data_IF_395756554425
#
_entry.id   IF_395756554425
#
_cell.length_a   1.000
_cell.length_b   1.000
_cell.length_c   1.000
_cell.angle_alpha   90.00
_cell.angle_beta   90.00
_cell.angle_gamma   90.00
#
_symmetry.space_group_name_H-M   'P 1'
#
loop_
_entity.id
_entity.type
_entity.pdbx_description
1 polymer ?
#
# COMPACT_ATOMS: atom_id res chain seq x y z
N UNK A 1 -46.81 -39.92 -64.76
CA UNK A 1 -46.37 -39.89 -65.75
C UNK A 1 -45.69 -38.24 -66.00
N UNK A 2 -44.48 -37.88 -65.74
CA UNK A 2 -44.32 -36.17 -66.04
C UNK A 2 -43.50 -35.77 -64.81
N UNK A 3 -42.08 -35.95 -64.59
CA UNK A 3 -41.32 -35.23 -63.44
C UNK A 3 -41.08 -33.70 -64.21
N UNK A 4 -41.42 -32.79 -63.41
CA UNK A 4 -41.05 -31.33 -63.31
C UNK A 4 -39.92 -31.08 -62.45
N UNK A 5 -38.86 -30.69 -62.88
CA UNK A 5 -37.68 -30.43 -61.82
C UNK A 5 -38.09 -28.76 -61.95
N UNK A 6 -38.42 -28.39 -60.79
CA UNK A 6 -37.81 -26.70 -60.21
C UNK A 6 -36.85 -26.59 -59.91
N UNK A 7 -35.62 -26.25 -60.47
CA UNK A 7 -34.43 -25.19 -60.37
C UNK A 7 -34.83 -24.15 -59.66
N UNK A 8 -34.49 -23.75 -58.31
CA UNK A 8 -34.50 -22.68 -57.82
C UNK A 8 -32.63 -22.18 -57.54
N UNK A 9 -32.67 -21.27 -58.13
CA UNK A 9 -30.78 -20.35 -57.92
C UNK A 9 -31.04 -19.49 -56.41
N UNK A 10 -30.64 -20.22 -55.58
CA UNK A 10 -30.60 -18.95 -54.39
C UNK A 10 -29.66 -18.80 -54.45
N UNK A 11 -28.85 -16.78 -55.16
CA UNK A 11 -27.64 -16.53 -54.78
C UNK A 11 -27.30 -16.12 -52.78
N UNK A 12 -26.20 -16.16 -52.82
CA UNK A 12 -25.82 -15.95 -51.64
C UNK A 12 -25.67 -14.40 -51.33
N UNK A 13 -26.52 -14.03 -50.29
CA UNK A 13 -25.70 -12.29 -50.06
C UNK A 13 -24.94 -12.57 -48.85
N UNK A 14 -23.59 -11.83 -49.09
CA UNK A 14 -22.50 -11.95 -48.34
C UNK A 14 -23.08 -10.07 -47.71
N UNK A 15 -23.55 -10.65 -46.44
CA UNK A 15 -23.44 -10.03 -45.05
C UNK A 15 -22.25 -9.31 -44.85
N UNK A 16 -21.79 -8.31 -45.14
CA UNK A 16 -20.45 -8.22 -44.20
C UNK A 16 -21.12 -6.76 -43.27
N UNK A 17 -21.34 -7.69 -41.92
CA UNK A 17 -21.31 -7.58 -40.15
C UNK A 17 -19.83 -6.77 -40.15
N UNK A 18 -19.68 -5.45 -40.40
CA UNK A 18 -18.65 -4.31 -39.96
C UNK A 18 -18.93 -4.74 -38.21
N UNK A 19 -18.15 -5.23 -37.57
CA UNK A 19 -18.37 -5.09 -35.87
C UNK A 19 -17.14 -3.69 -35.37
N UNK A 20 -17.76 -2.41 -35.34
CA UNK A 20 -17.03 -1.47 -34.21
C UNK A 20 -17.06 -1.92 -33.56
N UNK A 21 -15.74 -2.76 -33.07
CA UNK A 21 -15.90 -2.53 -31.18
C UNK A 21 -15.30 -1.22 -30.83
N UNK A 22 -16.59 -0.92 -30.47
CA UNK A 22 -16.36 0.72 -29.57
C UNK A 22 -15.61 -0.21 -28.07
N UNK A 23 -14.21 0.24 -27.56
CA UNK A 23 -13.43 0.85 -26.70
C UNK A 23 -14.17 0.98 -25.45
N UNK A 24 -14.99 0.64 -25.05
CA UNK A 24 -15.96 1.88 -23.77
C UNK A 24 -14.66 1.65 -22.82
N UNK A 25 -13.63 2.17 -22.82
CA UNK A 25 -12.85 2.99 -21.76
C UNK A 25 -14.02 3.30 -20.43
N UNK A 26 -13.69 1.74 -19.79
CA UNK A 26 -14.56 2.44 -18.20
C UNK A 26 -14.50 3.43 -17.46
N UNK A 27 -15.38 4.05 -17.11
CA UNK A 27 -14.93 5.49 -16.79
C UNK A 27 -14.64 5.51 -14.99
N UNK A 28 -14.49 4.21 -14.48
CA UNK A 28 -13.78 4.14 -13.65
C UNK A 28 -12.19 3.97 -13.41
N UNK A 29 -11.34 3.72 -14.84
CA UNK A 29 -9.99 3.83 -15.33
C UNK A 29 -9.66 5.29 -15.23
N UNK A 30 -10.36 6.43 -15.79
CA UNK A 30 -10.61 8.00 -15.82
C UNK A 30 -10.31 8.33 -14.71
N UNK A 31 -11.28 8.05 -13.61
CA UNK A 31 -11.47 8.73 -12.36
C UNK A 31 -10.41 7.91 -11.63
N UNK A 32 -9.78 6.97 -11.77
CA UNK A 32 -8.68 6.54 -10.66
C UNK A 32 -7.34 7.17 -11.62
N UNK A 33 -7.53 7.39 -12.64
CA UNK A 33 -5.66 7.94 -13.19
C UNK A 33 -5.76 9.16 -12.76
N UNK A 34 -6.85 10.39 -12.37
CA UNK A 34 -6.77 11.94 -12.38
C UNK A 34 -6.92 11.45 -10.64
N UNK A 35 -7.67 10.82 -10.01
CA UNK A 35 -7.23 10.77 -8.52
C UNK A 35 -5.50 10.07 -8.10
N UNK A 36 -4.68 9.55 -8.93
CA UNK A 36 -3.37 9.26 -8.86
C UNK A 36 -2.51 10.73 -9.17
N UNK A 37 -3.32 11.29 -9.85
CA UNK A 37 -2.58 12.61 -10.54
C UNK A 37 -2.50 13.38 -9.52
N UNK A 38 -3.65 13.81 -9.07
CA UNK A 38 -3.83 15.12 -7.87
C UNK A 38 -3.25 14.20 -6.82
N UNK A 39 -2.90 13.07 -6.30
CA UNK A 39 -2.07 12.84 -5.16
C UNK A 39 -0.41 13.07 -5.37
N UNK A 40 -0.74 12.72 -6.58
CA UNK A 40 0.68 12.84 -6.74
C UNK A 40 1.47 14.68 -6.68
N UNK A 41 0.66 15.23 -7.32
CA UNK A 41 0.60 17.06 -7.64
C UNK A 41 0.84 17.38 -6.07
N UNK A 42 -0.09 16.60 -4.80
CA UNK A 42 -0.51 16.93 -3.89
C UNK A 42 1.16 16.44 -2.71
N UNK A 43 1.56 15.32 -3.18
CA UNK A 43 3.03 14.85 -2.25
C UNK A 43 4.12 15.43 -2.59
N UNK A 44 4.22 15.66 -4.21
CA UNK A 44 5.45 16.88 -4.74
C UNK A 44 5.25 18.30 -4.41
N UNK A 45 4.14 19.38 -3.59
CA UNK A 45 3.96 19.89 -3.08
C UNK A 45 4.61 19.93 -1.27
N UNK A 46 4.01 18.96 -0.85
CA UNK A 46 4.06 18.88 0.59
C UNK A 46 5.77 18.25 0.80
N UNK A 47 6.39 17.70 0.01
CA UNK A 47 7.79 17.16 0.18
C UNK A 47 8.41 17.97 -0.27
N UNK A 48 8.56 19.14 -0.90
CA UNK A 48 9.19 20.36 -1.29
C UNK A 48 8.80 21.10 0.29
N UNK A 49 7.90 21.75 0.64
CA UNK A 49 7.63 22.36 2.06
C UNK A 49 8.35 21.30 3.51
N UNK A 50 8.39 19.94 3.22
CA UNK A 50 8.62 19.14 4.59
C UNK A 50 9.95 19.37 4.19
N UNK A 51 10.83 19.00 3.56
CA UNK A 51 12.25 19.00 2.97
C UNK A 51 12.68 20.59 3.54
N UNK A 52 11.92 21.76 3.17
CA UNK A 52 12.52 23.05 3.54
C UNK A 52 12.54 23.23 5.01
N UNK A 53 11.49 22.87 5.55
CA UNK A 53 11.19 22.65 7.12
C UNK A 53 11.83 21.62 8.19
N UNK A 54 11.97 20.86 7.55
CA UNK A 54 13.32 19.57 8.17
C UNK A 54 14.71 19.66 8.31
N UNK A 55 14.95 20.84 7.47
CA UNK A 55 16.30 21.36 6.99
C UNK A 55 16.91 21.99 8.24
N UNK A 56 16.06 22.48 9.23
CA UNK A 56 16.37 23.17 10.32
C UNK A 56 17.53 22.92 11.52
N UNK A 57 18.15 21.58 11.36
CA UNK A 57 19.28 20.94 11.87
C UNK A 57 19.78 20.13 11.66
N UNK A 58 19.96 19.70 9.94
CA UNK A 58 21.15 19.19 9.14
C UNK A 58 21.50 19.32 7.90
N UNK A 59 20.19 20.23 6.98
CA UNK A 59 19.99 20.08 5.44
C UNK A 59 20.68 21.66 5.13
N UNK A 60 20.82 22.99 6.29
CA UNK A 60 20.65 24.05 6.26
C UNK A 60 22.01 24.58 5.04
N UNK A 61 23.06 23.68 4.78
CA UNK A 61 24.13 23.66 3.91
C UNK A 61 23.62 23.59 2.77
N UNK A 62 22.66 22.90 1.58
CA UNK A 62 21.90 22.61 0.63
C UNK A 62 20.78 23.51 0.43
N UNK A 63 20.25 23.98 1.02
CA UNK A 63 18.82 24.59 1.05
C UNK A 63 19.30 26.59 0.88
N UNK A 64 20.50 27.27 1.44
CA UNK A 64 20.86 27.96 1.10
C UNK A 64 20.86 28.34 -0.01
N UNK A 65 22.04 27.61 -1.39
CA UNK A 65 21.94 27.28 -1.88
C UNK A 65 20.59 27.85 -3.74
N UNK A 66 19.63 27.13 -2.97
CA UNK A 66 18.33 26.96 -3.88
C UNK A 66 17.53 28.08 -3.60
N UNK A 67 17.70 28.94 -2.96
CA UNK A 67 16.51 30.32 -2.37
C UNK A 67 17.07 31.82 -3.79
N UNK A 68 18.33 30.85 -4.32
CA UNK A 68 18.98 31.95 -5.16
C UNK A 68 18.18 31.71 -6.99
N UNK A 69 17.67 30.72 -6.80
CA UNK A 69 17.53 29.79 -8.44
C UNK A 69 15.66 30.65 -8.23
N UNK A 70 15.00 31.52 -9.18
CA UNK A 70 13.71 31.53 -9.34
C UNK A 70 13.22 31.02 -10.09
N UNK A 71 13.50 30.05 -10.46
CA UNK A 71 12.44 28.91 -11.11
C UNK A 71 11.86 27.75 -10.95
N UNK A 72 10.84 27.64 -10.82
CA UNK A 72 10.20 26.11 -10.38
C UNK A 72 10.24 24.81 -10.33
N UNK A 73 10.79 24.80 -11.55
CA UNK A 73 11.22 23.22 -11.69
C UNK A 73 12.99 22.83 -11.41
N UNK A 74 13.68 23.71 -10.70
CA UNK A 74 15.05 23.80 -10.17
C UNK A 74 14.41 23.66 -8.71
N UNK A 75 13.26 23.60 -7.64
CA UNK A 75 13.18 23.24 -6.75
C UNK A 75 12.53 21.49 -6.47
N UNK A 76 11.98 21.29 -7.70
CA UNK A 76 12.38 19.44 -7.32
C UNK A 76 13.53 19.21 -7.43
N UNK A 77 14.51 19.44 -8.50
CA UNK A 77 16.07 18.97 -8.07
C UNK A 77 16.03 19.53 -6.84
N UNK A 78 15.90 19.90 -6.18
CA UNK A 78 16.66 20.70 -5.12
C UNK A 78 16.54 19.90 -3.84
N UNK A 79 15.27 19.25 -3.78
CA UNK A 79 14.49 18.63 -3.00
C UNK A 79 15.32 17.30 -3.12
N UNK A 80 15.31 16.88 -4.37
CA UNK A 80 16.32 15.40 -4.78
C UNK A 80 17.74 15.58 -4.07
N UNK A 81 18.30 16.98 -3.92
CA UNK A 81 19.74 16.85 -3.77
C UNK A 81 19.76 17.05 -2.00
N UNK A 82 18.38 17.40 -1.87
CA UNK A 82 18.00 17.36 -0.19
C UNK A 82 18.23 16.18 0.46
N UNK A 83 17.50 15.41 -0.78
CA UNK A 83 17.53 13.55 -0.03
C UNK A 83 19.16 12.94 -0.28
N UNK A 84 20.16 13.99 -1.25
CA UNK A 84 21.15 13.15 -1.23
C UNK A 84 22.44 13.74 -0.11
N UNK A 85 21.76 14.80 0.45
CA UNK A 85 22.15 15.39 1.83
C UNK A 85 21.93 14.74 3.20
N UNK A 86 20.12 13.91 3.26
CA UNK A 86 19.74 13.17 3.85
C UNK A 86 20.03 11.93 3.86
N UNK A 87 20.58 11.21 2.79
CA UNK A 87 20.19 10.12 2.22
C UNK A 87 19.16 9.65 1.86
N UNK A 88 18.81 8.03 1.86
CA UNK A 88 17.48 7.49 1.25
C UNK A 88 16.80 7.42 2.71
N UNK A 89 17.10 8.13 3.86
CA UNK A 89 16.31 7.38 5.08
C UNK A 89 15.45 9.19 5.02
N UNK A 90 16.25 10.21 4.50
CA UNK A 90 15.46 11.51 4.42
C UNK A 90 14.28 11.88 3.87
N UNK A 91 14.72 11.50 2.44
CA UNK A 91 13.86 11.01 1.18
C UNK A 91 12.60 10.26 1.69
N UNK A 92 12.93 9.24 2.36
CA UNK A 92 11.89 8.62 2.88
C UNK A 92 10.80 9.00 3.73
N UNK A 93 11.18 9.62 4.83
CA UNK A 93 11.26 10.71 5.85
C UNK A 93 9.95 11.81 5.18
N UNK A 94 10.73 11.92 4.01
CA UNK A 94 9.87 13.85 3.29
C UNK A 94 8.48 12.80 2.91
N UNK A 95 8.97 11.95 2.13
CA UNK A 95 8.00 11.39 1.03
C UNK A 95 6.53 11.08 1.84
N UNK A 96 6.91 9.95 3.01
CA UNK A 96 5.76 9.70 4.03
C UNK A 96 4.98 10.47 4.65
N UNK A 97 5.98 11.57 5.27
CA UNK A 97 5.11 12.75 5.30
C UNK A 97 4.60 13.63 4.81
N UNK A 98 4.87 13.66 3.46
CA UNK A 98 3.91 14.06 2.48
C UNK A 98 2.70 13.46 2.57
N UNK A 99 3.00 12.29 2.18
CA UNK A 99 1.55 11.72 1.61
C UNK A 99 0.75 11.21 2.63
N UNK A 100 1.02 11.32 4.06
CA UNK A 100 0.28 11.32 5.36
C UNK A 100 -0.62 12.91 5.39
N UNK A 101 0.31 13.71 5.35
CA UNK A 101 -0.40 15.28 5.06
C UNK A 101 -1.52 15.44 3.63
N UNK A 102 -1.45 14.40 2.54
CA UNK A 102 -2.31 14.71 1.54
C UNK A 102 -3.45 13.58 1.76
N UNK A 103 -3.26 12.70 2.31
CA UNK A 103 -3.90 11.93 2.98
C UNK A 103 -5.17 12.32 4.06
N UNK A 104 -4.59 13.42 4.69
CA UNK A 104 -5.26 14.46 5.73
C UNK A 104 -5.79 15.12 4.86
N UNK A 105 -5.67 15.61 4.03
CA UNK A 105 -6.54 16.40 3.04
C UNK A 105 -7.54 16.66 2.47
N UNK A 106 -6.95 14.89 1.81
CA UNK A 106 -8.16 13.95 0.75
C UNK A 106 -7.96 12.89 1.64
N UNK A 107 -9.25 12.35 2.48
CA UNK A 107 -9.10 11.10 2.63
C UNK A 107 -9.71 10.00 1.38
N UNK A 108 -10.36 10.24 0.53
CA UNK A 108 -10.46 9.37 -0.33
C UNK A 108 -8.92 8.98 -0.93
N UNK A 109 -7.91 9.63 -1.53
CA UNK A 109 -6.35 8.88 -1.71
C UNK A 109 -6.53 8.27 -1.13
N UNK A 110 -6.22 8.00 0.23
CA UNK A 110 -5.83 7.15 1.00
C UNK A 110 -6.44 5.23 0.62
N UNK A 111 -5.54 4.46 0.46
CA UNK A 111 -5.72 3.00 0.44
C UNK A 111 -6.61 2.44 1.48
N UNK A 112 -7.75 2.02 1.04
CA UNK A 112 -8.53 1.63 2.32
C UNK A 112 -7.45 -0.05 2.29
N UNK A 113 -7.57 -0.51 4.01
CA UNK A 113 -6.87 -1.65 4.33
C UNK A 113 -8.06 -2.49 3.94
N UNK A 114 -7.57 -4.34 3.90
CA UNK A 114 -8.76 -5.56 3.81
C UNK A 114 -8.72 -6.13 4.76
N UNK A 115 -9.30 -6.44 5.29
CA UNK A 115 -9.10 -7.72 6.51
C UNK A 115 -9.93 -8.79 6.08
N UNK A 116 -9.80 -9.61 5.79
CA UNK A 116 -10.49 -11.28 5.54
C UNK A 116 -10.26 -12.07 6.71
N UNK A 117 -11.24 -12.72 6.21
CA UNK A 117 -10.90 -14.21 7.43
C UNK A 117 -10.60 -15.15 5.93
N UNK A 118 -9.42 -16.03 6.76
CA UNK A 118 -8.89 -16.90 5.81
C UNK A 118 -9.16 -18.56 6.54
N UNK A 119 -9.22 -18.71 8.05
CA UNK A 119 -9.80 -19.71 8.74
C UNK A 119 -10.71 -19.27 9.76
N UNK A 120 -11.50 -20.52 9.76
CA UNK A 120 -12.52 -20.64 10.98
C UNK A 120 -11.98 -20.69 12.02
N UNK A 121 -12.73 -20.42 13.32
CA UNK A 121 -12.15 -20.60 14.80
C UNK A 121 -11.89 -22.06 14.80
N UNK A 122 -12.56 -23.06 14.65
CA UNK A 122 -12.72 -24.44 14.73
C UNK A 122 -11.54 -24.72 14.09
N UNK A 123 -11.58 -24.86 12.25
CA UNK A 123 -10.04 -25.13 11.93
C UNK A 123 -8.83 -24.42 12.74
N UNK A 124 -8.71 -23.45 13.03
CA UNK A 124 -7.53 -23.14 13.69
C UNK A 124 -7.28 -23.47 14.78
N UNK A 125 -8.64 -23.62 16.12
CA UNK A 125 -8.57 -24.36 17.73
C UNK A 125 -7.81 -25.90 16.94
N UNK A 126 -8.11 -26.04 16.34
CA UNK A 126 -7.59 -27.75 16.23
C UNK A 126 -6.16 -27.67 15.82
N UNK A 127 -5.42 -27.07 14.78
CA UNK A 127 -4.60 -26.51 13.76
C UNK A 127 -3.05 -26.10 14.87
N UNK A 128 -3.55 -25.28 16.23
CA UNK A 128 -2.77 -24.87 17.02
C UNK A 128 -3.19 -25.24 18.93
N UNK A 129 -4.09 -26.50 18.67
CA UNK A 129 -4.39 -27.33 19.74
C UNK A 129 -4.73 -26.11 20.64
N UNK A 130 -5.60 -25.26 20.37
CA UNK A 130 -5.68 -23.90 21.51
C UNK A 130 -6.91 -24.69 22.53
N UNK A 131 -7.31 -23.96 23.29
CA UNK A 131 -7.70 -24.75 24.82
C UNK A 131 -8.32 -23.36 25.51
N UNK A 132 -9.70 -23.62 25.54
CA UNK A 132 -10.08 -22.15 26.22
C UNK A 132 -9.57 -21.57 27.14
N UNK A 133 -9.01 -22.44 28.15
CA UNK A 133 -8.42 -22.12 29.71
C UNK A 133 -7.22 -21.14 29.50
N UNK A 134 -6.66 -21.36 28.19
CA UNK A 134 -5.72 -20.01 27.39
C UNK A 134 -6.06 -18.73 27.57
N UNK A 135 -7.11 -18.45 27.81
CA UNK A 135 -8.44 -16.78 27.70
C UNK A 135 -7.74 -16.61 25.97
N UNK A 136 -8.21 -14.89 26.43
CA UNK A 136 -8.09 -14.96 24.59
C UNK A 136 -6.49 -14.75 23.97
N UNK A 137 -5.91 -15.41 22.97
CA UNK A 137 -4.66 -15.35 22.71
C UNK A 137 -5.06 -14.34 21.01
N UNK A 138 -4.50 -13.42 20.70
CA UNK A 138 -3.90 -12.39 19.45
C UNK A 138 -2.65 -12.91 19.05
N UNK A 139 -2.50 -13.27 17.90
CA UNK A 139 -1.01 -13.45 17.44
C UNK A 139 -0.84 -13.59 15.87
N UNK A 140 0.66 -12.34 15.76
CA UNK A 140 1.19 -12.10 14.58
C UNK A 140 1.58 -13.14 13.95
N UNK A 141 1.23 -13.64 12.85
CA UNK A 141 1.92 -15.49 12.41
C UNK A 141 2.85 -14.54 11.71
N UNK A 142 2.68 -14.06 10.67
CA UNK A 142 3.19 -14.30 9.29
C UNK A 142 3.90 -11.95 8.91
N UNK A 143 4.26 -11.68 8.50
CA UNK A 143 4.14 -10.67 7.02
C UNK A 143 4.45 -11.03 5.82
N UNK A 144 4.13 -10.65 4.76
CA UNK A 144 4.31 -10.66 3.46
C UNK A 144 4.34 -10.04 2.81
N UNK A 145 5.38 -9.74 1.26
CA UNK A 145 5.28 -8.31 0.32
C UNK A 145 5.50 -9.37 -0.73
N UNK A 146 4.52 -9.04 -1.43
CA UNK A 146 4.20 -9.30 -3.18
C UNK A 146 5.45 -8.37 -3.90
N UNK A 147 6.33 -9.73 -4.19
CA UNK A 147 7.23 -8.93 -4.98
C UNK A 147 7.06 -9.21 -6.43
N UNK A 148 7.90 -8.51 -7.29
CA UNK A 148 8.61 -7.70 -7.28
C UNK A 148 8.21 -6.30 -6.82
N UNK A 149 8.86 -5.41 -5.70
CA UNK A 149 8.57 -3.95 -5.43
C UNK A 149 9.50 -3.09 -6.35
N UNK A 150 8.69 -2.42 -6.89
CA UNK A 150 9.52 -1.16 -7.92
C UNK A 150 9.59 0.08 -7.64
N UNK A 151 10.21 1.03 -7.80
CA UNK A 151 9.96 2.43 -7.86
C UNK A 151 8.26 2.75 -8.44
N UNK A 152 7.87 4.23 -8.17
CA UNK A 152 6.18 4.51 -8.64
C UNK A 152 5.60 3.56 -8.85
N UNK A 153 5.12 2.37 -7.76
CA UNK A 153 4.57 1.28 -7.33
C UNK A 153 3.90 1.20 -6.47
N UNK A 154 3.02 0.30 -5.88
CA UNK A 154 2.80 0.06 -4.17
C UNK A 154 2.83 -1.65 -4.27
N UNK A 155 3.69 -1.54 -3.20
CA UNK A 155 4.28 -2.79 -2.28
C UNK A 155 2.83 -3.35 -1.32
N UNK A 156 2.34 -4.36 -1.96
CA UNK A 156 1.29 -4.79 -1.07
C UNK A 156 1.59 -5.70 -0.11
N UNK A 157 1.51 -5.09 1.07
CA UNK A 157 1.70 -5.90 2.65
C UNK A 157 0.45 -6.87 2.66
N UNK A 158 1.13 -8.09 3.24
CA UNK A 158 -0.25 -9.19 3.51
C UNK A 158 0.27 -9.86 4.85
N UNK A 159 -0.41 -9.43 6.09
CA UNK A 159 -0.28 -9.31 7.39
C UNK A 159 -0.84 -10.78 8.33
N UNK A 160 -0.65 -11.98 8.19
CA UNK A 160 -1.30 -12.93 8.62
C UNK A 160 -1.40 -13.16 10.44
N UNK A 161 -2.75 -13.03 10.38
CA UNK A 161 -2.51 -13.17 12.58
C UNK A 161 -3.91 -14.10 12.79
N UNK A 162 -3.89 -14.39 13.76
CA UNK A 162 -5.05 -15.18 14.40
C UNK A 162 -5.49 -14.56 15.79
N UNK A 163 -6.57 -14.68 16.08
CA UNK A 163 -7.27 -14.66 16.83
C UNK A 163 -8.19 -15.64 17.64
N UNK A 164 -8.04 -15.84 19.10
CA UNK A 164 -8.77 -16.94 19.72
C UNK A 164 -9.20 -16.68 20.98
N UNK A 165 -10.93 -17.01 21.37
CA UNK A 165 -11.41 -17.04 22.47
C UNK A 165 -12.19 -17.91 23.11
N UNK A 166 -12.40 -18.24 23.87
CA UNK A 166 -12.74 -19.36 25.26
C UNK A 166 -13.63 -19.75 24.09
N UNK A 167 -14.88 -19.09 23.78
CA UNK A 167 -16.12 -19.37 23.16
C UNK A 167 -15.95 -19.06 21.34
N UNK A 168 -15.30 -18.97 21.05
CA UNK A 168 -14.94 -18.07 19.93
C UNK A 168 -15.60 -17.25 19.20
N UNK A 169 -16.15 -16.53 20.21
CA UNK A 169 -16.86 -14.80 19.92
C UNK A 169 -16.27 -13.87 19.69
N UNK A 170 -16.63 -12.64 19.00
CA UNK A 170 -16.31 -11.42 18.71
C UNK A 170 -14.67 -10.64 19.55
N UNK A 171 -14.17 -10.21 19.41
CA UNK A 171 -13.36 -9.49 20.28
C UNK A 171 -12.44 -8.40 19.71
N UNK A 172 -12.11 -7.18 20.19
CA UNK A 172 -11.66 -6.32 19.97
C UNK A 172 -10.40 -6.14 19.97
N UNK A 173 -9.42 -6.32 18.86
CA UNK A 173 -8.43 -6.24 18.86
C UNK A 173 -7.70 -4.17 18.22
N UNK A 174 -6.33 -4.43 18.28
CA UNK A 174 -5.92 -3.36 17.83
C UNK A 174 -4.57 -3.52 17.02
N UNK A 175 -4.65 -3.52 15.69
CA UNK A 175 -3.71 -3.63 14.75
C UNK A 175 -2.74 -2.23 14.95
N UNK A 176 -1.68 -2.45 14.87
CA UNK A 176 -0.84 -1.30 14.85
C UNK A 176 0.35 -2.09 13.43
N UNK A 177 0.57 -0.73 12.53
CA UNK A 177 1.48 -1.30 10.99
C UNK A 177 2.83 -0.26 11.65
N UNK A 178 4.01 -0.50 11.20
CA UNK A 178 4.97 0.29 11.21
C UNK A 178 6.06 0.57 10.07
N UNK A 179 5.98 1.23 9.48
CA UNK A 179 7.49 1.43 8.42
C UNK A 179 8.49 1.97 8.13
N UNK A 180 9.77 1.13 8.09
CA UNK A 180 11.40 1.55 8.64
C UNK A 180 11.79 1.83 7.21
N UNK A 181 13.01 2.70 6.58
CA UNK A 181 13.75 2.79 5.81
C UNK A 181 14.75 1.96 6.82
N UNK A 182 15.98 1.27 5.86
CA UNK A 182 17.00 0.72 6.74
C UNK A 182 18.18 0.66 5.75
N UNK A 183 19.23 1.42 6.36
CA UNK A 183 20.15 2.27 6.41
C UNK A 183 21.78 1.91 6.61
N UNK A 184 22.47 1.36 6.11
CA UNK A 184 23.16 -0.06 6.81
C UNK A 184 23.22 -0.61 7.84
N UNK A 185 23.62 -0.04 9.04
CA UNK A 185 23.21 -0.98 10.56
C UNK A 185 21.89 0.04 11.38
N UNK A 186 21.42 0.79 10.62
CA UNK A 186 20.83 2.00 11.05
C UNK A 186 19.03 1.84 10.89
N UNK A 187 18.32 1.87 11.45
CA UNK A 187 16.93 1.66 11.05
C UNK A 187 16.08 2.81 11.66
N UNK A 188 15.34 3.59 10.64
CA UNK A 188 14.36 5.10 10.95
C UNK A 188 12.79 4.41 10.50
N UNK A 189 12.06 5.01 11.15
CA UNK A 189 10.68 4.67 11.29
C UNK A 189 10.56 5.85 10.62
N UNK A 190 9.81 5.92 9.79
CA UNK A 190 9.00 6.70 8.98
C UNK A 190 7.16 6.68 9.08
N UNK A 191 6.36 8.27 8.43
CA UNK A 191 5.42 7.98 9.25
C UNK A 191 4.83 6.24 7.61
N UNK A 192 3.75 6.06 8.55
CA UNK A 192 2.90 4.56 7.77
C UNK A 192 1.81 5.77 7.06
N UNK A 193 2.46 5.06 5.72
CA UNK A 193 1.23 5.43 4.58
C UNK A 193 -0.23 5.11 4.94
N UNK A 194 -1.32 5.83 5.82
CA UNK A 194 -2.61 5.12 5.49
C UNK A 194 -2.61 5.09 7.49
N UNK A 195 -3.70 4.00 7.61
CA UNK A 195 -4.06 3.48 8.94
C UNK A 195 -3.05 2.98 9.78
N UNK A 196 -1.87 3.92 10.07
CA UNK A 196 -1.06 2.88 10.96
C UNK A 196 -1.75 2.32 12.47
N UNK A 197 -2.22 2.44 13.03
CA UNK A 197 -3.00 2.00 13.77
C UNK A 197 -4.46 2.46 13.64
N UNK A 198 -5.70 1.13 13.65
CA UNK A 198 -6.55 0.59 13.27
C UNK A 198 -7.18 -0.71 14.32
N UNK A 199 -8.39 -0.03 14.97
CA UNK A 199 -9.29 -1.38 15.86
C UNK A 199 -10.22 -1.76 14.84
N UNK A 200 -10.06 -2.70 15.44
CA UNK A 200 -11.37 -4.33 14.42
C UNK A 200 -11.60 -4.84 15.82
N UNK A 201 -13.67 -5.08 15.43
CA UNK A 201 -13.80 -6.30 15.95
C UNK A 201 -13.83 -7.76 15.30
N UNK A 202 -13.23 -8.35 15.85
CA UNK A 202 -13.43 -9.64 14.81
C UNK A 202 -13.65 -10.88 15.55
N UNK A 203 -14.74 -11.96 14.74
CA UNK A 203 -14.33 -13.25 15.29
C UNK A 203 -12.88 -13.88 15.18
N UNK A 204 -13.24 -14.65 16.32
CA UNK A 204 -12.03 -15.97 16.61
C UNK A 204 -11.91 -16.80 15.26
N UNK A 205 -10.73 -17.09 14.69
CA UNK A 205 -9.99 -17.60 14.04
C UNK A 205 -8.47 -16.79 13.13
N UNK A 206 -8.06 -17.80 11.76
CA UNK A 206 -7.39 -16.77 11.00
C UNK A 206 -8.00 -15.68 10.35
N UNK A 207 -6.81 -14.76 10.36
CA UNK A 207 -7.42 -13.08 9.32
C UNK A 207 -6.18 -12.99 8.83
N UNK A 208 -6.30 -11.92 7.81
CA UNK A 208 -5.33 -11.55 6.78
C UNK A 208 -5.78 -10.11 6.58
N UNK A 209 -4.60 -9.37 6.71
CA UNK A 209 -4.86 -7.65 6.79
C UNK A 209 -3.95 -7.31 5.22
N UNK A 210 -4.36 -7.05 4.18
CA UNK A 210 -4.11 -6.47 2.95
C UNK A 210 -4.27 -5.04 3.40
N UNK A 211 -2.48 -4.39 3.12
CA UNK A 211 -2.50 -2.73 2.70
C UNK A 211 -1.45 -2.64 1.57
N UNK A 212 -1.53 -1.52 1.34
CA UNK A 212 -0.29 -0.77 0.30
C UNK A 212 -0.12 0.13 0.34
N UNK A 213 1.43 0.03 0.32
CA UNK A 213 2.62 1.06 0.89
C UNK A 213 2.97 1.74 -1.05
N UNK A 214 2.56 3.12 -0.93
CA UNK A 214 3.30 3.61 -1.86
C UNK A 214 4.74 3.52 -1.86
N UNK A 215 5.50 3.16 -3.52
CA UNK A 215 6.83 3.52 -3.27
C UNK A 215 7.23 4.94 -3.98
N UNK A 216 7.53 5.69 -3.73
CA UNK A 216 8.22 6.53 -4.28
C UNK A 216 8.87 6.57 -5.88
N UNK A 217 8.42 7.32 -7.09
CA UNK A 217 9.11 7.22 -8.35
C UNK A 217 10.94 7.37 -8.31
N UNK A 218 10.94 8.15 -7.36
CA UNK A 218 12.18 8.36 -6.98
C UNK A 218 13.45 7.81 -5.96
N UNK A 219 12.60 6.79 -5.42
CA UNK A 219 12.89 5.74 -4.91
C UNK A 219 14.10 4.87 -5.71
N UNK A 220 15.43 4.83 -4.96
CA UNK A 220 16.55 4.22 -5.77
C UNK A 220 16.47 2.45 -4.96
N UNK A 221 16.82 2.09 -6.51
CA UNK A 221 16.68 0.96 -6.26
C UNK A 221 17.93 0.06 -5.38
N UNK A 222 17.71 -1.03 -5.08
CA UNK A 222 18.34 -1.29 -3.57
C UNK A 222 18.35 -0.54 -2.44
N UNK A 223 17.29 0.16 -2.39
CA UNK A 223 16.37 1.01 -1.19
C UNK A 223 16.01 -0.11 -0.23
N UNK A 224 16.51 -0.68 1.00
CA UNK A 224 15.66 -1.44 2.17
C UNK A 224 14.68 -0.65 2.63
N UNK A 225 13.43 -1.50 2.88
CA UNK A 225 12.76 -1.33 3.98
C UNK A 225 12.51 -2.53 4.79
N UNK A 226 11.74 -2.03 6.11
CA UNK A 226 11.59 -3.27 6.71
C UNK A 226 9.47 -2.74 7.83
N UNK A 227 8.90 -3.46 7.17
CA UNK A 227 7.74 -3.13 7.70
C UNK A 227 7.18 -4.48 8.86
N UNK A 228 6.20 -3.44 10.09
CA UNK A 228 6.29 -4.32 11.48
C UNK A 228 4.63 -4.42 11.46
N UNK A 229 4.11 -5.52 11.94
CA UNK A 229 2.26 -5.30 11.43
C UNK A 229 2.70 -6.35 13.49
N UNK A 230 1.84 -4.95 14.16
CA UNK A 230 1.38 -5.78 16.12
C UNK A 230 -0.07 -5.88 16.02
N UNK A 231 -0.33 -7.03 16.47
CA UNK A 231 -1.60 -6.79 17.51
C UNK A 231 -1.62 -7.33 18.52
N UNK A 232 -2.58 -6.47 19.03
CA UNK A 232 -2.92 -6.68 20.35
C UNK A 232 -4.79 -7.22 20.99
N UNK A 233 -5.32 -7.78 21.78
CA UNK A 233 -6.38 -8.07 22.29
C UNK A 233 -6.01 -7.10 23.46
N UNK A 234 -7.63 -6.51 23.85
CA UNK A 234 -7.60 -5.70 24.95
C UNK A 234 -6.57 -6.84 26.68
N UNK A 235 -6.09 -6.00 26.61
CA UNK A 235 -4.79 -5.89 28.24
C UNK A 235 -4.35 -7.04 27.70
N UNK A 236 -4.03 -7.63 26.59
CA UNK A 236 -2.71 -8.35 26.50
C UNK A 236 -1.70 -8.13 25.74
N UNK A 237 -0.27 -8.26 26.46
CA UNK A 237 1.15 -7.68 24.98
C UNK A 237 0.53 -8.10 23.70
N UNK A 238 1.50 -6.62 23.05
CA UNK A 238 1.12 -7.07 21.11
C UNK A 238 2.20 -8.40 21.06
N UNK A 239 1.63 -8.88 19.59
CA UNK A 239 2.46 -10.10 19.05
C UNK A 239 2.70 -9.38 17.69
N UNK A 240 3.97 -9.51 17.67
CA UNK A 240 4.89 -8.40 16.28
C UNK A 240 5.62 -9.57 15.29
N UNK A 241 5.12 -9.18 13.91
CA UNK A 241 5.48 -10.10 13.51
C UNK A 241 6.32 -9.09 12.44
N UNK A 242 7.23 -8.78 11.23
CA UNK A 242 8.16 -8.24 10.25
C UNK A 242 8.48 -9.20 9.43
N UNK A 243 8.82 -8.02 8.52
CA UNK A 243 9.54 -8.34 6.70
C UNK A 243 9.93 -6.97 6.40
N UNK A 244 11.27 -7.80 5.95
CA UNK A 244 12.19 -6.51 4.98
C UNK A 244 11.93 -7.01 3.53
N UNK A 245 11.82 -6.03 2.97
CA UNK A 245 12.15 -5.79 1.12
C UNK A 245 12.75 -4.91 0.46
N UNK A 246 13.51 -5.11 -0.53
CA UNK A 246 14.27 -4.36 -1.45
C UNK A 246 13.72 -4.23 -2.71
N UNK A 247 13.35 -2.37 -2.48
CA UNK A 247 13.05 -2.04 -4.02
C UNK A 247 14.16 -2.31 -5.26
N UNK A 248 13.45 -3.05 -6.30
CA UNK A 248 14.03 -3.53 -7.89
C UNK A 248 13.74 -2.70 -9.22
N UNK A 249 14.47 -3.12 -9.84
CA UNK A 249 14.29 -2.42 -11.16
C UNK A 249 12.73 -2.90 -11.66
#
# INVERSE_FOLDING_TARGET
MTNMKLRTNLAPYLSIIATASLLQLSPNVQAQESANAELNSCVRNEQIITTAKGAGAGAIAGLSAMFVAHKSNDAVKGALIGAAVGGVAGFATAYYTAIDTCYKKNPSWKPESKLERTKSYEELKKKIKYKPSQGIVARAEMVDIVAPVKADSQAEMNSTFYVMTPDGAETNITVERKLFVVTGDKEEQVVFPGDATQPYTVAGGEQRDTVRIPIAKDTKVGTIYRVEFNIAAAGMPPSTASKTFTVTE
#
